data_IF_631616778900
#
_entry.id   IF_631616778900
#
_cell.length_a   1.000
_cell.length_b   1.000
_cell.length_c   1.000
_cell.angle_alpha   90.00
_cell.angle_beta   90.00
_cell.angle_gamma   90.00
#
_symmetry.space_group_name_H-M   'P 1'
#
loop_
_entity.id
_entity.type
_entity.pdbx_description
1 polymer ?
#
# COMPACT_ATOMS: atom_id res chain seq x y z
N UNK A 1 -8.66 3.31 -22.08
CA UNK A 1 -9.37 3.71 -21.16
C UNK A 1 -7.44 4.26 -20.90
N UNK A 2 -7.71 6.13 -20.77
CA UNK A 2 -6.28 6.29 -20.15
C UNK A 2 -5.87 5.70 -19.22
N UNK A 3 -4.75 5.78 -19.15
CA UNK A 3 -4.14 5.31 -17.18
C UNK A 3 -4.41 7.08 -16.56
N UNK A 4 -5.67 6.10 -15.62
CA UNK A 4 -5.96 7.81 -14.48
C UNK A 4 -4.20 8.33 -14.05
N UNK A 5 -3.87 8.65 -14.02
CA UNK A 5 -2.31 9.22 -13.49
C UNK A 5 -2.88 10.11 -11.99
N UNK A 6 -1.90 9.97 -11.01
CA UNK A 6 -2.10 10.38 -9.61
C UNK A 6 -1.79 12.00 -9.65
N UNK A 7 -2.41 13.09 -9.38
CA UNK A 7 -1.80 14.13 -9.16
C UNK A 7 -0.61 13.57 -8.26
N UNK A 8 0.53 14.79 -7.81
CA UNK A 8 1.45 14.96 -6.61
C UNK A 8 0.76 14.87 -5.37
N UNK A 9 -0.50 15.63 -5.39
CA UNK A 9 -0.84 15.53 -3.77
C UNK A 9 -1.66 13.99 -3.44
N UNK A 10 -2.30 13.49 -3.96
CA UNK A 10 -2.44 12.00 -4.29
C UNK A 10 -1.30 10.74 -3.72
N UNK A 11 -0.39 11.40 -4.97
CA UNK A 11 1.17 10.01 -4.47
C UNK A 11 1.39 10.77 -3.19
N UNK A 12 1.44 11.96 -2.51
CA UNK A 12 2.01 12.36 -1.38
C UNK A 12 0.93 11.52 -0.19
N UNK A 13 -0.50 12.22 -0.50
CA UNK A 13 -1.29 11.38 1.03
C UNK A 13 -1.44 9.78 0.80
N UNK A 14 -1.26 8.98 -0.38
CA UNK A 14 -0.72 7.27 -0.30
C UNK A 14 0.63 6.91 0.36
N UNK A 15 1.43 8.06 -0.20
CA UNK A 15 2.84 7.64 0.77
C UNK A 15 2.93 7.76 1.92
N UNK A 16 2.14 8.95 2.38
CA UNK A 16 2.04 9.28 4.05
C UNK A 16 0.87 7.89 4.73
N UNK A 17 0.15 7.79 3.89
CA UNK A 17 -0.55 6.87 4.58
C UNK A 17 -0.32 5.36 5.10
N UNK A 18 0.84 4.86 4.12
CA UNK A 18 1.78 3.44 4.19
C UNK A 18 2.62 3.87 5.43
N UNK A 19 3.39 5.37 5.14
CA UNK A 19 4.40 5.05 6.30
C UNK A 19 3.99 4.96 7.70
N UNK A 20 2.52 5.71 8.21
CA UNK A 20 1.96 5.81 9.08
C UNK A 20 1.08 4.41 9.42
N UNK A 21 1.27 3.56 8.64
CA UNK A 21 0.05 2.62 8.90
C UNK A 21 0.65 0.86 8.52
N UNK A 22 1.90 0.97 7.67
CA UNK A 22 2.71 0.10 7.86
C UNK A 22 4.14 0.17 7.97
N UNK A 23 4.43 -1.02 8.70
CA UNK A 23 5.67 -1.65 9.25
C UNK A 23 6.02 -2.67 8.81
N UNK A 24 7.62 -2.37 8.43
CA UNK A 24 8.29 -4.17 8.08
C UNK A 24 8.45 -4.67 9.42
N UNK A 25 8.26 -5.72 8.49
CA UNK A 25 8.75 -7.09 9.31
C UNK A 25 9.30 -8.44 8.95
N UNK A 26 9.81 -9.25 9.39
CA UNK A 26 10.75 -10.24 9.58
C UNK A 26 10.42 -11.36 8.13
N UNK A 27 9.10 -11.75 8.40
CA UNK A 27 8.14 -12.65 7.38
C UNK A 27 7.55 -12.31 6.68
N UNK A 28 7.08 -13.00 5.35
CA UNK A 28 5.81 -12.28 4.58
C UNK A 28 4.79 -12.75 5.35
N UNK A 29 3.66 -11.21 5.08
CA UNK A 29 2.31 -11.41 5.09
C UNK A 29 1.52 -11.86 4.36
N UNK A 30 0.87 -13.02 4.46
CA UNK A 30 0.17 -13.47 2.65
C UNK A 30 -0.98 -12.46 3.09
N UNK A 31 -1.51 -12.24 3.93
CA UNK A 31 -2.93 -11.52 4.04
C UNK A 31 -2.69 -10.38 4.07
N UNK A 32 -1.66 -9.52 3.64
CA UNK A 32 -1.67 -8.42 2.81
C UNK A 32 -0.88 -7.72 2.52
N UNK A 33 -1.78 -8.56 0.84
CA UNK A 33 -1.17 -8.43 -0.59
C UNK A 33 -1.49 -6.88 -0.58
N UNK A 34 -0.86 -6.55 -2.09
CA UNK A 34 -0.76 -5.04 -2.56
C UNK A 34 -2.58 -4.90 -3.06
N UNK A 35 -3.22 -5.86 -3.37
CA UNK A 35 -4.92 -5.67 -3.23
C UNK A 35 -5.51 -5.75 -2.41
N UNK A 36 -5.00 -6.17 -0.94
CA UNK A 36 -5.40 -6.25 0.35
C UNK A 36 -5.30 -4.87 0.75
N UNK A 37 -4.36 -4.64 0.98
CA UNK A 37 -3.72 -3.10 1.44
C UNK A 37 -3.98 -1.47 0.28
N UNK A 38 -4.81 -2.03 -1.00
CA UNK A 38 -5.36 -1.11 -1.08
C UNK A 38 -6.51 -0.95 -1.34
N UNK A 39 -7.39 -2.17 -0.91
CA UNK A 39 -8.48 -1.80 0.11
C UNK A 39 -8.73 -1.03 1.12
N UNK A 40 -7.90 -1.21 1.74
CA UNK A 40 -7.53 -0.82 3.02
C UNK A 40 -7.43 0.29 3.05
N UNK A 41 -6.13 1.21 1.74
CA UNK A 41 -6.52 2.73 1.75
C UNK A 41 -7.47 2.85 1.40
N UNK A 42 -8.22 2.86 0.46
CA UNK A 42 -9.73 3.05 -0.22
C UNK A 42 -10.62 3.15 0.65
N UNK A 43 -10.71 2.77 2.16
CA UNK A 43 -11.14 2.67 2.91
C UNK A 43 -10.84 3.33 4.49
N UNK A 44 -9.92 3.77 4.09
CA UNK A 44 -9.48 4.94 5.38
C UNK A 44 -10.00 6.36 4.89
N UNK A 45 -10.30 7.07 6.09
CA UNK A 45 -10.75 8.29 6.07
C UNK A 45 -10.31 9.37 5.16
N UNK A 46 -8.96 9.55 4.49
CA UNK A 46 -8.89 10.17 3.39
C UNK A 46 -8.33 9.69 1.88
N UNK A 47 -8.72 8.35 2.07
CA UNK A 47 -8.62 7.35 0.90
C UNK A 47 -9.17 7.67 0.06
N UNK A 48 -8.51 7.57 -1.33
CA UNK A 48 -9.34 7.51 -2.35
C UNK A 48 -8.89 6.20 -3.47
N UNK A 49 -9.65 5.98 -4.32
CA UNK A 49 -9.87 5.15 -5.54
C UNK A 49 -8.51 5.18 -6.59
N UNK A 50 -8.01 4.28 -6.24
CA UNK A 50 -6.23 3.57 -7.25
C UNK A 50 -6.28 2.32 -7.41
N UNK A 51 -5.39 2.44 -8.35
CA UNK A 51 -5.80 0.39 -8.97
C UNK A 51 -4.53 -0.15 -7.98
N UNK A 52 -4.41 -1.24 -8.53
CA UNK A 52 -3.31 -2.12 -7.49
C UNK A 52 -1.94 -1.78 -8.27
N UNK A 53 -2.04 -1.11 -9.34
CA UNK A 53 -0.27 -1.01 -10.11
C UNK A 53 0.32 0.76 -8.83
N UNK A 54 -0.67 1.36 -9.31
CA UNK A 54 -0.49 2.89 -8.45
C UNK A 54 0.32 2.22 -7.03
N UNK A 55 -0.74 1.49 -6.46
CA UNK A 55 -0.54 1.36 -5.08
C UNK A 55 0.84 0.25 -4.74
N UNK A 56 1.16 -0.53 -5.89
CA UNK A 56 2.73 -1.33 -5.54
C UNK A 56 3.43 0.00 -5.85
N UNK A 57 3.80 0.92 -7.34
CA UNK A 57 3.94 2.12 -6.92
C UNK A 57 4.86 2.66 -5.72
N UNK A 58 3.65 2.81 -5.01
CA UNK A 58 3.78 3.62 -3.96
C UNK A 58 4.25 2.69 -2.80
N UNK A 59 4.00 1.42 -2.93
CA UNK A 59 5.07 0.69 -1.59
C UNK A 59 6.36 0.92 -2.12
N UNK A 60 7.05 0.65 -3.34
CA UNK A 60 8.39 0.93 -3.83
C UNK A 60 8.77 2.09 -3.53
N UNK A 61 8.19 2.85 -3.85
CA UNK A 61 8.99 4.67 -3.47
C UNK A 61 9.05 4.92 -1.53
N UNK A 62 8.00 3.66 -1.05
CA UNK A 62 8.17 4.01 0.51
C UNK A 62 9.13 2.64 0.77
N UNK A 63 9.98 2.71 0.20
CA UNK A 63 11.25 1.26 0.31
C UNK A 63 10.51 -0.05 0.92
N UNK A 64 9.28 -0.32 0.59
CA UNK A 64 8.55 -1.81 0.64
C UNK A 64 8.71 -2.46 -0.65
N UNK A 65 9.76 -3.33 -0.52
CA UNK A 65 9.77 -4.41 -1.71
C UNK A 65 8.98 -5.62 -1.85
N UNK A 66 8.23 -6.01 -2.59
CA UNK A 66 7.98 -7.09 -3.24
C UNK A 66 8.65 -8.50 -2.90
N UNK A 67 8.15 -9.52 -2.32
CA UNK A 67 8.37 -10.85 -1.69
C UNK A 67 9.21 -11.39 -3.41
N UNK A 68 7.60 -11.08 -4.27
CA UNK A 68 7.69 -11.52 -5.69
C UNK A 68 7.17 -10.74 -6.46
N UNK A 69 7.77 -10.34 -7.52
CA UNK A 69 7.53 -8.77 -8.37
C UNK A 69 6.70 -9.52 -9.31
N UNK A 70 6.37 -10.68 -9.59
CA UNK A 70 6.01 -11.89 -10.74
C UNK A 70 4.53 -12.00 -10.49
N UNK A 71 4.04 -11.65 -9.26
CA UNK A 71 2.95 -12.15 -8.97
C UNK A 71 1.59 -10.91 -9.54
N UNK A 72 -0.03 -10.88 -9.95
CA UNK A 72 -0.64 -9.94 -10.20
C UNK A 72 -0.98 -9.63 -8.54
N UNK A 73 -0.58 -9.79 -7.58
CA UNK A 73 -1.17 -9.29 -6.30
C UNK A 73 0.30 -9.88 -5.31
N UNK A 74 1.24 -8.60 -5.30
CA UNK A 74 1.97 -8.40 -4.29
C UNK A 74 2.03 -8.78 -3.02
N UNK A 75 2.97 -9.54 -2.48
CA UNK A 75 3.05 -10.08 -0.73
C UNK A 75 4.31 -9.07 -0.44
N UNK A 76 4.36 -8.78 0.67
CA UNK A 76 5.36 -8.11 1.55
C UNK A 76 6.02 -8.52 2.85
N UNK A 77 6.90 -7.59 3.45
CA UNK A 77 7.31 -8.52 4.49
C UNK A 77 6.81 -6.70 5.68
N UNK A 78 5.27 -7.12 6.12
CA UNK A 78 4.93 -6.14 6.63
C UNK A 78 4.05 -6.37 7.40
N UNK A 79 3.83 -5.65 8.40
CA UNK A 79 2.73 -6.04 8.82
C UNK A 79 1.61 -4.35 9.37
N UNK A 80 0.45 -4.22 9.72
CA UNK A 80 -0.10 -3.09 9.87
C UNK A 80 -0.07 -2.76 11.61
N UNK A 81 0.04 -1.60 11.49
CA UNK A 81 0.30 -1.23 12.54
C UNK A 81 -1.63 -1.19 13.47
N UNK A 82 -1.38 -1.52 14.80
CA UNK A 82 -2.56 -1.76 14.98
C UNK A 82 -3.50 -0.29 15.59
N UNK A 83 -4.43 -0.05 15.00
CA UNK A 83 -4.93 1.27 15.63
C UNK A 83 -5.07 1.19 17.44
N UNK A 84 -3.80 1.88 17.69
CA UNK A 84 -3.48 1.79 19.08
C UNK A 84 -5.03 1.57 20.04
N UNK A 85 -5.31 1.40 21.27
CA UNK A 85 -6.26 1.17 22.07
C UNK A 85 -5.58 3.22 22.68
N UNK A 86 -6.72 4.19 21.99
CA UNK A 86 -6.41 4.86 23.16
C UNK A 86 -7.19 4.63 24.57
#
# INVERSE_FOLDING_TARGET
>A
MGEYELTDIEKKAMDNWIMLNILPQKTPNKNYTSYALKILFEQAPDGFFITNKQFKEAMVRCNFLPVNKNKLNWEFRISLKSPGLK
#
